data_IF_990812860253
#
_entry.id   IF_990812860253
#
_cell.length_a   1.000
_cell.length_b   1.000
_cell.length_c   1.000
_cell.angle_alpha   90.00
_cell.angle_beta   90.00
_cell.angle_gamma   90.00
#
_symmetry.space_group_name_H-M   'P 1'
#
loop_
_entity.id
_entity.type
_entity.pdbx_description
1 polymer ?
#
# COMPACT_ATOMS: atom_id res chain seq x y z
N UNK A 1 17.46 -2.89 -13.61
CA UNK A 1 17.25 -2.19 -12.18
C UNK A 1 16.24 -2.59 -11.80
N UNK A 2 16.24 -3.01 -10.10
CA UNK A 2 15.64 -3.50 -9.06
C UNK A 2 14.50 -2.19 -8.72
N UNK A 3 13.56 -2.32 -9.01
CA UNK A 3 12.36 -1.58 -8.45
C UNK A 3 12.20 -1.45 -6.67
N UNK A 4 12.55 -0.72 -5.77
CA UNK A 4 12.46 -0.40 -4.13
C UNK A 4 10.99 0.26 -3.98
N UNK A 5 10.45 -0.67 -3.51
CA UNK A 5 9.04 0.07 -3.27
C UNK A 5 9.03 0.75 -1.99
N UNK A 6 8.45 2.02 -1.87
CA UNK A 6 8.12 2.75 -0.70
C UNK A 6 7.10 1.83 0.65
N UNK A 7 6.69 1.17 -0.41
CA UNK A 7 6.14 0.39 0.86
C UNK A 7 6.33 -1.35 0.93
N UNK A 8 7.32 -1.37 0.76
CA UNK A 8 7.90 -2.69 0.61
C UNK A 8 7.71 -3.67 2.16
N UNK A 9 8.04 -2.61 3.33
CA UNK A 9 7.66 -3.21 4.50
C UNK A 9 6.40 -3.47 4.96
N UNK A 10 5.19 -3.69 4.67
CA UNK A 10 3.72 -3.81 4.39
C UNK A 10 3.91 -4.99 4.20
N UNK A 11 4.62 -5.69 3.67
CA UNK A 11 4.77 -7.55 3.38
C UNK A 11 5.66 -8.45 3.99
N UNK A 12 6.50 -7.19 4.76
CA UNK A 12 7.77 -8.05 5.73
C UNK A 12 6.76 -7.75 7.68
N UNK A 13 7.84 -8.13 8.56
CA UNK A 13 7.59 -8.00 10.00
C UNK A 13 7.48 -6.61 10.44
N UNK A 14 7.91 -6.03 9.83
CA UNK A 14 8.03 -4.52 10.03
C UNK A 14 6.89 -3.55 9.14
N UNK A 15 5.99 -4.25 8.83
CA UNK A 15 4.77 -3.68 8.07
C UNK A 15 3.93 -3.11 9.42
N UNK A 16 3.87 -3.00 10.82
CA UNK A 16 3.27 -2.11 11.37
C UNK A 16 4.10 -0.63 11.77
N UNK A 17 5.15 -0.77 11.77
CA UNK A 17 5.99 0.32 11.81
C UNK A 17 5.61 1.15 10.74
N UNK A 18 5.67 0.85 9.72
CA UNK A 18 5.57 1.42 8.40
C UNK A 18 3.93 1.72 8.54
N UNK A 19 2.81 1.12 8.96
CA UNK A 19 1.70 1.63 9.11
C UNK A 19 1.48 2.51 9.42
N UNK A 20 2.03 2.41 10.90
CA UNK A 20 2.15 4.03 12.32
C UNK A 20 2.94 4.80 11.50
N UNK A 21 3.74 5.04 10.81
CA UNK A 21 4.38 6.17 9.99
C UNK A 21 3.41 6.84 9.28
N UNK A 22 2.72 5.81 7.92
CA UNK A 22 1.51 6.12 6.95
C UNK A 22 0.29 7.06 7.85
N UNK A 23 -0.04 6.25 8.89
CA UNK A 23 -1.47 6.77 9.79
C UNK A 23 -1.31 7.65 10.29
N UNK A 24 -0.11 8.32 10.49
CA UNK A 24 0.46 9.79 11.23
C UNK A 24 0.68 10.69 9.84
N UNK A 25 0.99 10.54 9.03
CA UNK A 25 1.11 10.98 7.58
C UNK A 25 0.43 11.54 7.01
N UNK A 26 -1.24 10.77 6.70
CA UNK A 26 -2.16 10.76 6.48
C UNK A 26 -3.83 10.87 6.84
N UNK A 27 -3.05 11.03 8.02
CA UNK A 27 -4.34 11.59 9.78
C UNK A 27 -5.54 10.38 9.38
N UNK A 28 -4.61 8.96 9.12
CA UNK A 28 -5.72 7.94 9.15
C UNK A 28 -5.60 7.03 10.22
N UNK A 29 -6.15 5.97 10.21
CA UNK A 29 -6.12 5.03 11.39
C UNK A 29 -5.05 3.57 10.91
N UNK A 30 -4.36 3.36 11.75
CA UNK A 30 -3.19 2.54 11.56
C UNK A 30 -4.12 1.56 10.77
N UNK A 31 -5.08 0.54 10.82
CA UNK A 31 -6.17 -0.17 10.33
C UNK A 31 -6.78 -0.19 9.01
N UNK A 32 -7.01 1.39 8.74
CA UNK A 32 -7.18 2.15 7.93
C UNK A 32 -6.25 1.61 6.20
N UNK A 33 -4.53 1.65 7.35
CA UNK A 33 -3.71 1.79 6.28
C UNK A 33 -3.62 0.54 5.62
N UNK A 34 -3.65 -0.66 6.75
CA UNK A 34 -3.26 -2.08 6.55
C UNK A 34 -4.52 -2.35 5.62
N UNK A 35 -5.72 -2.76 5.68
CA UNK A 35 -7.02 -2.63 5.27
C UNK A 35 -6.70 -2.60 3.74
N UNK A 36 -6.21 -1.21 3.59
CA UNK A 36 -6.22 -0.17 1.85
C UNK A 36 -5.36 -0.87 1.27
N UNK A 37 -4.62 -1.58 2.05
CA UNK A 37 -2.88 -1.95 1.03
C UNK A 37 -3.61 -3.35 0.14
N UNK A 38 -4.10 -4.06 1.32
CA UNK A 38 -4.76 -5.86 1.02
C UNK A 38 -6.10 -5.38 0.12
N UNK A 39 -6.73 -4.76 -0.05
CA UNK A 39 -7.72 -3.64 -0.74
C UNK A 39 -7.17 -3.65 -2.15
N UNK A 40 -6.10 -3.08 -2.05
CA UNK A 40 -5.71 -2.81 -3.47
C UNK A 40 -4.82 -3.64 -4.43
N UNK A 41 -4.13 -4.42 -3.30
CA UNK A 41 -3.15 -5.23 -4.02
C UNK A 41 -3.78 -7.13 -4.29
N UNK A 42 -4.76 -7.11 -3.80
CA UNK A 42 -5.66 -8.44 -3.94
C UNK A 42 -6.05 -8.54 -5.89
N UNK A 43 -6.70 -7.72 -5.98
CA UNK A 43 -7.17 -7.64 -7.70
C UNK A 43 -5.73 -7.50 -8.49
N UNK A 44 -5.44 -7.00 -7.90
CA UNK A 44 -3.48 -6.80 -8.62
C UNK A 44 -3.25 -7.92 -9.04
N UNK A 45 -3.06 -8.30 -7.80
CA UNK A 45 -2.26 -9.95 -7.86
C UNK A 45 -2.69 -11.11 -7.74
N UNK A 46 -4.36 -10.74 -8.32
CA UNK A 46 -5.68 -12.16 -8.71
C UNK A 46 -5.16 -12.56 -10.59
N UNK A 47 -4.24 -10.86 -10.85
CA UNK A 47 -4.41 -11.22 -12.39
C UNK A 47 -2.51 -11.32 -12.67
N UNK A 48 -2.15 -12.00 -11.90
CA UNK A 48 -0.41 -12.43 -11.93
C UNK A 48 -0.73 -13.97 -11.96
N UNK A 49 0.31 -14.35 -12.93
CA UNK A 49 0.88 -15.63 -13.41
C UNK A 49 2.27 -15.27 -12.07
N UNK A 50 2.22 -16.72 -11.15
CA UNK A 50 3.32 -16.71 -10.61
C UNK A 50 3.69 -16.46 -8.66
N UNK A 51 4.35 -17.21 -8.23
CA UNK A 51 4.70 -16.87 -6.73
C UNK A 51 5.33 -14.96 -6.21
N UNK A 52 6.47 -14.62 -7.26
CA UNK A 52 7.01 -13.88 -7.56
C UNK A 52 6.32 -12.45 -7.76
N UNK A 53 6.03 -11.42 -6.70
CA UNK A 53 5.23 -9.63 -7.54
C UNK A 53 6.55 -9.55 -8.45
N UNK A 54 6.48 -8.86 -9.62
CA UNK A 54 7.01 -8.24 -10.56
C UNK A 54 7.15 -6.86 -10.37
N UNK A 55 8.36 -6.38 -10.41
CA UNK A 55 8.77 -4.96 -10.15
C UNK A 55 7.48 -4.14 -10.94
N UNK A 56 7.06 -4.31 -12.39
CA UNK A 56 5.82 -3.52 -12.69
C UNK A 56 4.59 -3.36 -11.70
N UNK A 57 4.32 -4.90 -11.20
CA UNK A 57 3.27 -5.57 -10.95
C UNK A 57 3.25 -4.30 -9.40
N UNK A 58 4.27 -4.57 -8.55
CA UNK A 58 4.48 -3.52 -7.25
C UNK A 58 4.89 -1.88 -7.57
N UNK A 59 5.12 -1.73 -8.96
CA UNK A 59 4.60 -0.05 -9.32
C UNK A 59 3.34 0.38 -8.74
N UNK A 60 2.35 -0.95 -9.63
CA UNK A 60 1.53 -0.44 -9.72
C UNK A 60 0.23 -0.27 -8.58
N UNK A 61 0.59 -1.43 -7.44
CA UNK A 61 -0.02 -1.38 -6.38
C UNK A 61 0.61 -0.40 -5.42
N UNK A 62 1.75 0.36 -5.71
CA UNK A 62 2.07 1.54 -5.24
C UNK A 62 1.34 2.36 -5.28
N UNK A 63 1.49 2.91 -6.57
CA UNK A 63 0.80 3.82 -7.07
C UNK A 63 -0.89 4.45 -6.76
N UNK A 64 -1.58 2.93 -7.04
CA UNK A 64 -3.07 2.61 -6.84
C UNK A 64 -3.40 3.56 -5.27
N UNK A 65 -2.58 2.62 -4.43
CA UNK A 65 -2.30 2.70 -2.61
C UNK A 65 -2.00 4.02 -2.66
N UNK A 66 -1.26 4.56 -2.90
CA UNK A 66 -1.02 6.58 -3.06
C UNK A 66 -2.25 7.58 -3.36
N UNK A 67 -2.61 6.97 -4.35
CA UNK A 67 -3.63 7.50 -4.70
C UNK A 67 -4.79 7.50 -3.48
N UNK A 68 -4.74 6.27 -3.08
CA UNK A 68 -5.95 5.65 -2.24
C UNK A 68 -5.94 6.55 -1.31
N UNK A 69 -4.86 6.71 -0.52
CA UNK A 69 -4.68 7.21 1.25
C UNK A 69 -4.71 8.33 0.73
N UNK A 70 -4.32 9.51 -0.47
CA UNK A 70 -4.31 10.57 -0.56
C UNK A 70 -6.02 11.39 -0.65
N UNK A 71 -7.25 10.56 -1.43
CA UNK A 71 -8.17 10.07 -1.33
C UNK A 71 -9.08 10.47 -0.43
N UNK A 72 -8.98 9.28 0.56
CA UNK A 72 -8.87 8.77 2.00
C UNK A 72 -8.68 10.39 3.10
N UNK A 73 -7.69 10.51 2.93
CA UNK A 73 -7.31 11.91 4.10
C UNK A 73 -7.87 12.88 3.49
N UNK A 74 -8.01 13.33 2.17
CA UNK A 74 -9.04 14.38 1.70
C UNK A 74 -10.38 14.43 1.91
N UNK A 75 -10.64 13.25 2.10
CA UNK A 75 -12.14 13.11 2.65
C UNK A 75 -12.49 13.13 4.00
N UNK A 76 -11.41 12.74 4.47
CA UNK A 76 -11.49 12.78 6.65
C UNK A 76 -11.65 14.65 6.67
N UNK A 77 -11.34 15.49 5.78
CA UNK A 77 -11.41 16.97 6.21
C UNK A 77 -12.34 17.72 5.71
N UNK A 78 -13.44 16.88 4.78
CA UNK A 78 -14.34 17.63 4.44
C UNK A 78 -15.86 17.36 4.97
#
# INVERSE_FOLDING_TARGET
MTYNSPYADLNTPNRFTLALRLAGQYHLDVSQIMFTYLKVAEPILQNQSGRTISPTIQRKIDDRFTKTLRALAAGKDA
#
